data_IF_591272150529
#
_entry.id   IF_591272150529
#
_cell.length_a   1.000
_cell.length_b   1.000
_cell.length_c   1.000
_cell.angle_alpha   90.00
_cell.angle_beta   90.00
_cell.angle_gamma   90.00
#
_symmetry.space_group_name_H-M   'P 1'
#
loop_
_entity.id
_entity.type
_entity.pdbx_description
1 polymer ?
#
# COMPACT_ATOMS: atom_id res chain seq x y z
N UNK A 1 3.74 16.54 -12.71
CA UNK A 1 3.93 16.20 -13.95
C UNK A 1 2.75 15.60 -14.45
N UNK A 2 2.53 15.80 -15.81
CA UNK A 2 1.36 15.84 -16.86
C UNK A 2 0.33 14.14 -16.10
N UNK A 3 -0.90 14.91 -16.16
CA UNK A 3 -2.01 13.59 -15.39
C UNK A 3 -1.36 12.64 -16.89
N UNK A 4 -1.81 11.02 -16.55
CA UNK A 4 -1.88 10.36 -17.76
C UNK A 4 -3.42 9.84 -17.83
N UNK A 5 -4.16 9.28 -19.08
CA UNK A 5 -4.98 9.30 -19.69
C UNK A 5 -5.78 8.65 -18.85
N UNK A 6 -5.43 7.75 -18.34
CA UNK A 6 -6.37 6.91 -17.55
C UNK A 6 -6.86 7.49 -15.99
N UNK A 7 -6.10 8.26 -15.28
CA UNK A 7 -6.35 9.47 -14.45
C UNK A 7 -7.07 10.67 -14.92
N UNK A 8 -7.16 10.95 -16.17
CA UNK A 8 -7.74 12.00 -16.93
C UNK A 8 -9.19 11.47 -16.62
N UNK A 9 -9.07 10.19 -17.51
CA UNK A 9 -10.94 9.07 -16.76
C UNK A 9 -10.84 8.90 -15.79
N UNK A 10 -10.63 8.93 -14.59
CA UNK A 10 -11.11 8.78 -13.52
C UNK A 10 -11.54 10.09 -12.82
N UNK A 11 -10.45 11.27 -12.83
CA UNK A 11 -11.13 12.73 -12.55
C UNK A 11 -12.11 13.19 -13.37
N UNK A 12 -12.52 12.93 -14.57
CA UNK A 12 -14.25 13.15 -15.39
C UNK A 12 -15.19 12.60 -14.40
N UNK A 13 -14.99 10.64 -14.30
CA UNK A 13 -16.17 10.57 -13.49
C UNK A 13 -16.46 10.87 -12.48
N UNK A 14 -15.08 11.52 -11.58
CA UNK A 14 -15.50 11.57 -10.07
C UNK A 14 -16.17 12.89 -10.04
N UNK A 15 -16.15 14.10 -11.81
CA UNK A 15 -16.69 15.28 -11.66
C UNK A 15 -18.38 15.24 -11.80
N UNK A 16 -18.41 13.97 -12.74
CA UNK A 16 -19.89 13.56 -12.95
C UNK A 16 -20.57 12.30 -11.58
N UNK A 17 -19.93 12.50 -10.84
CA UNK A 17 -20.64 11.45 -9.35
C UNK A 17 -20.43 11.95 -8.43
N UNK A 18 -21.21 12.21 -7.59
CA UNK A 18 -20.77 12.59 -6.19
C UNK A 18 -20.27 11.27 -5.33
N UNK A 19 -20.78 10.06 -5.61
CA UNK A 19 -19.95 8.89 -4.68
C UNK A 19 -20.12 7.84 -5.68
N UNK A 20 -18.54 7.18 -5.54
CA UNK A 20 -18.16 5.60 -6.08
C UNK A 20 -17.12 5.38 -6.37
N UNK A 21 -16.89 4.45 -6.45
CA UNK A 21 -15.15 3.69 -6.32
C UNK A 21 -14.73 3.42 -7.49
N UNK A 22 -13.17 3.89 -7.41
CA UNK A 22 -12.26 3.97 -8.59
C UNK A 22 -11.19 2.99 -8.36
N UNK A 23 -10.91 2.11 -9.06
CA UNK A 23 -10.33 0.57 -9.22
C UNK A 23 -9.46 1.11 -10.14
N UNK A 24 -8.10 1.30 -9.36
CA UNK A 24 -6.63 1.44 -10.43
C UNK A 24 -5.88 0.98 -9.80
N UNK A 25 -5.13 -0.20 -10.50
CA UNK A 25 -3.69 -1.12 -9.98
C UNK A 25 -2.92 -0.60 -9.61
N UNK A 26 -2.39 -0.83 -8.38
CA UNK A 26 -1.06 -0.90 -7.64
C UNK A 26 -0.05 -0.07 -9.00
N UNK A 27 0.26 1.28 -8.54
CA UNK A 27 1.18 1.75 -9.49
C UNK A 27 0.69 2.69 -10.61
N UNK A 28 -0.67 2.52 -10.39
CA UNK A 28 -1.22 3.36 -11.41
C UNK A 28 -1.66 4.67 -10.97
N UNK A 29 -0.91 5.08 -9.64
CA UNK A 29 -1.23 6.51 -9.47
C UNK A 29 -2.00 7.07 -9.18
N UNK A 30 -3.04 6.49 -8.55
CA UNK A 30 -4.52 6.56 -7.25
C UNK A 30 -4.23 7.83 -6.79
N UNK A 31 -3.34 8.59 -6.09
CA UNK A 31 -2.60 9.54 -4.87
C UNK A 31 -2.80 10.82 -5.70
N UNK A 32 -2.22 10.65 -6.87
CA UNK A 32 -2.38 12.31 -8.21
C UNK A 32 -3.87 12.08 -8.88
N UNK A 33 -4.93 11.10 -8.65
CA UNK A 33 -6.34 11.38 -8.75
C UNK A 33 -6.80 12.47 -8.31
N UNK A 34 -6.43 11.70 -6.54
CA UNK A 34 -6.93 12.35 -5.30
C UNK A 34 -6.34 13.69 -5.01
N UNK A 35 -5.04 14.19 -5.47
CA UNK A 35 -4.81 15.66 -5.20
C UNK A 35 -4.79 16.52 -6.56
N UNK A 36 -5.06 16.21 -7.42
CA UNK A 36 -5.71 16.75 -9.03
C UNK A 36 -7.23 17.15 -8.44
N UNK A 37 -8.12 16.09 -8.02
CA UNK A 37 -9.10 16.50 -7.69
C UNK A 37 -9.50 17.48 -6.76
N UNK A 38 -8.70 17.47 -5.56
CA UNK A 38 -8.41 18.71 -4.89
C UNK A 38 -8.17 19.39 -4.75
N UNK A 39 -7.39 19.85 -5.85
CA UNK A 39 -6.95 21.37 -6.35
C UNK A 39 -8.52 21.92 -7.14
N UNK A 40 -9.29 21.14 -7.90
CA UNK A 40 -10.16 21.55 -8.96
C UNK A 40 -11.19 21.73 -7.83
N UNK A 41 -11.22 21.42 -6.79
CA UNK A 41 -11.93 21.36 -5.54
C UNK A 41 -11.98 23.12 -4.91
N UNK A 42 -10.76 23.46 -4.89
CA UNK A 42 -10.11 24.66 -4.15
C UNK A 42 -10.29 26.01 -5.02
N UNK A 43 -9.73 25.52 -6.12
CA UNK A 43 -10.29 26.94 -7.30
C UNK A 43 -11.57 27.37 -7.26
N UNK A 44 -12.89 26.33 -6.84
CA UNK A 44 -13.87 27.02 -6.46
C UNK A 44 -14.77 27.16 -5.22
N UNK A 45 -13.72 27.75 -4.30
CA UNK A 45 -13.58 28.12 -2.88
C UNK A 45 -13.03 27.09 -1.63
N UNK A 46 -12.90 27.45 -0.39
CA UNK A 46 -13.36 27.37 0.51
C UNK A 46 -13.52 25.68 1.04
N UNK A 47 -13.08 25.17 1.19
CA UNK A 47 -13.20 23.36 1.30
C UNK A 47 -12.67 22.93 2.41
N UNK A 48 -13.80 21.89 3.42
CA UNK A 48 -13.10 20.99 4.04
C UNK A 48 -12.62 19.34 3.66
N UNK A 49 -11.80 19.28 3.32
CA UNK A 49 -11.60 18.15 3.06
C UNK A 49 -10.65 16.72 3.74
N UNK A 50 -11.33 15.42 3.46
CA UNK A 50 -10.53 14.51 4.46
C UNK A 50 -10.05 13.25 3.67
N UNK A 51 -8.94 12.84 4.29
CA UNK A 51 -8.54 11.98 3.14
C UNK A 51 -8.02 10.19 4.35
N UNK A 52 -8.31 9.42 4.27
CA UNK A 52 -8.53 8.60 5.06
C UNK A 52 -7.25 7.41 4.56
N UNK A 53 -6.41 7.14 5.40
CA UNK A 53 -5.55 6.17 4.92
C UNK A 53 -5.46 4.98 6.27
N UNK A 54 -4.98 3.85 5.91
CA UNK A 54 -5.21 2.08 6.60
C UNK A 54 -4.23 2.44 7.95
N UNK A 55 -3.44 3.47 7.39
CA UNK A 55 -2.17 3.26 8.75
C UNK A 55 -1.37 4.91 8.68
N UNK A 56 -0.98 4.77 9.52
CA UNK A 56 -0.25 6.69 10.49
C UNK A 56 0.34 6.78 9.56
N UNK A 57 1.59 5.47 9.14
CA UNK A 57 2.59 6.27 7.74
C UNK A 57 2.60 6.79 6.55
N UNK A 58 0.93 6.27 5.95
CA UNK A 58 0.55 6.49 5.08
C UNK A 58 0.19 7.91 4.89
N UNK A 59 -0.64 7.79 5.83
CA UNK A 59 -1.35 9.17 6.64
C UNK A 59 -0.14 10.31 6.29
N UNK A 60 0.77 10.05 7.02
CA UNK A 60 2.04 11.12 6.82
C UNK A 60 2.79 11.51 5.44
N UNK A 61 2.73 10.06 4.73
CA UNK A 61 3.17 10.25 3.58
C UNK A 61 2.15 10.54 2.23
N UNK A 62 0.55 10.08 2.28
CA UNK A 62 -0.38 11.24 1.68
C UNK A 62 -0.25 12.72 2.25
N UNK A 63 -0.09 13.02 3.52
CA UNK A 63 0.24 14.25 3.31
C UNK A 63 1.06 15.28 2.57
N UNK A 64 2.11 14.67 2.75
CA UNK A 64 3.81 15.18 1.97
C UNK A 64 3.58 14.91 1.04
N UNK A 65 2.77 13.98 0.33
CA UNK A 65 2.90 14.16 -1.47
C UNK A 65 1.14 15.36 -1.78
N UNK A 66 0.40 15.29 -0.95
CA UNK A 66 -0.50 16.30 -1.19
C UNK A 66 0.12 17.88 -1.01
N UNK A 67 0.73 18.17 -0.04
CA UNK A 67 1.15 19.57 0.01
C UNK A 67 1.98 20.03 -0.68
N UNK A 68 3.21 18.83 -1.35
CA UNK A 68 4.17 19.23 -2.53
C UNK A 68 3.23 19.55 -3.61
N UNK A 69 2.44 19.00 -3.65
CA UNK A 69 1.82 19.69 -5.13
C UNK A 69 0.45 20.33 -5.17
N UNK A 70 0.02 20.80 -3.97
CA UNK A 70 -1.07 21.69 -4.13
C UNK A 70 -0.25 22.78 -3.57
N UNK A 71 0.79 23.16 -2.89
CA UNK A 71 1.75 24.23 -2.76
C UNK A 71 2.29 24.89 -3.69
N UNK A 72 2.94 23.98 -5.27
CA UNK A 72 2.94 24.58 -6.46
C UNK A 72 1.73 25.34 -6.85
N UNK A 73 0.82 24.96 -6.96
CA UNK A 73 -0.62 25.63 -7.34
C UNK A 73 -1.22 26.93 -6.66
N UNK A 74 -1.32 26.75 -5.34
CA UNK A 74 -1.96 27.36 -4.48
C UNK A 74 -0.82 28.02 -3.43
N UNK A 75 -0.91 29.77 -3.53
CA UNK A 75 -0.03 30.48 -2.59
C UNK A 75 -0.94 30.25 -1.40
N UNK A 76 -2.45 30.26 -1.40
CA UNK A 76 -2.52 30.50 0.09
C UNK A 76 -2.37 29.65 1.16
N UNK A 77 -2.88 30.04 2.28
CA UNK A 77 -2.87 29.38 3.47
C UNK A 77 -3.34 27.90 3.53
N UNK A 78 -3.58 27.01 3.38
CA UNK A 78 -4.19 25.78 3.84
C UNK A 78 -3.89 25.27 4.84
N UNK A 79 -5.23 25.14 5.80
CA UNK A 79 -4.84 24.73 7.29
C UNK A 79 -4.79 22.95 7.07
N UNK A 80 -3.64 22.35 7.87
CA UNK A 80 -3.60 21.22 7.51
C UNK A 80 -3.57 20.43 9.51
N UNK A 81 -4.31 19.45 9.22
CA UNK A 81 -4.37 19.00 10.55
C UNK A 81 -4.47 17.08 10.37
N UNK A 82 -3.79 16.30 11.59
CA UNK A 82 -3.71 15.27 11.58
C UNK A 82 -4.64 14.67 12.52
N UNK A 83 -5.46 13.56 12.44
CA UNK A 83 -6.43 12.69 13.07
C UNK A 83 -6.04 11.19 13.43
N UNK A 84 -4.47 11.49 14.34
CA UNK A 84 -4.07 9.76 14.62
C UNK A 84 -3.32 10.40 15.79
N UNK A 85 -2.96 9.40 16.27
CA UNK A 85 -1.99 9.40 17.68
C UNK A 85 0.05 9.01 17.40
N UNK A 86 -0.37 9.32 16.13
CA UNK A 86 1.29 9.47 15.64
C UNK A 86 1.97 11.09 15.83
N UNK A 87 2.93 11.06 15.88
CA UNK A 87 3.56 12.86 15.55
C UNK A 87 4.10 12.50 14.26
N UNK A 88 3.73 14.02 13.60
CA UNK A 88 3.78 14.62 12.46
C UNK A 88 4.39 15.97 12.90
N UNK A 89 4.66 16.72 11.58
CA UNK A 89 5.15 18.24 11.56
C UNK A 89 3.98 19.17 11.53
N UNK A 90 3.00 19.00 11.64
CA UNK A 90 1.33 19.88 11.20
C UNK A 90 0.54 19.06 12.94
N UNK A 91 0.09 20.38 13.44
CA UNK A 91 -1.12 19.56 14.26
C UNK A 91 -2.05 18.53 14.08
N UNK A 92 -1.90 17.80 15.01
CA UNK A 92 -2.44 16.43 15.34
C UNK A 92 -2.51 15.92 16.49
N UNK A 93 -4.00 15.29 16.52
CA UNK A 93 -4.78 15.23 17.77
C UNK A 93 -5.96 13.99 17.62
N UNK A 94 -6.28 13.32 18.52
CA UNK A 94 -7.32 12.54 18.32
C UNK A 94 -8.16 12.82 19.36
N UNK A 95 -8.28 13.74 20.27
CA UNK A 95 -9.10 14.87 21.29
C UNK A 95 -10.28 15.19 20.42
N UNK A 96 -11.72 15.06 20.89
CA UNK A 96 -13.06 15.29 20.15
C UNK A 96 -12.75 17.07 20.00
N UNK A 97 -12.89 17.26 21.64
CA UNK A 97 -12.97 19.00 21.50
C UNK A 97 -11.82 19.34 20.52
N UNK A 98 -10.75 19.29 21.20
CA UNK A 98 -9.19 20.10 20.11
C UNK A 98 -9.97 19.90 18.33
N UNK A 99 -10.28 18.75 17.96
CA UNK A 99 -10.73 18.58 16.74
C UNK A 99 -11.63 19.46 16.07
N UNK A 100 -12.60 19.65 16.95
CA UNK A 100 -13.90 20.76 17.06
C UNK A 100 -12.97 22.31 17.14
N UNK A 101 -12.56 22.54 17.90
CA UNK A 101 -11.86 23.72 18.04
C UNK A 101 -11.10 24.12 17.38
N UNK A 102 -10.24 23.32 16.75
CA UNK A 102 -8.77 23.54 15.26
C UNK A 102 -10.00 23.54 14.09
N UNK A 103 -10.81 22.97 13.83
CA UNK A 103 -11.73 22.94 12.49
C UNK A 103 -12.68 24.76 12.69
N UNK A 104 -13.23 25.22 14.06
CA UNK A 104 -14.08 26.50 14.01
C UNK A 104 -12.90 27.59 13.90
N UNK A 105 -11.82 27.38 14.75
CA UNK A 105 -10.76 28.76 14.57
C UNK A 105 -10.00 28.86 13.48
N UNK A 106 -10.00 28.14 12.65
CA UNK A 106 -9.38 28.16 10.90
C UNK A 106 -10.27 28.86 9.96
N UNK A 107 -9.82 29.85 9.58
CA UNK A 107 -10.27 29.86 8.11
C UNK A 107 -10.09 29.63 6.99
N UNK A 108 -10.96 29.03 5.97
CA UNK A 108 -9.95 28.90 4.44
C UNK A 108 -10.46 27.42 4.56
N UNK A 109 -9.72 26.97 3.77
CA UNK A 109 -9.17 25.56 3.18
C UNK A 109 -9.02 24.83 3.98
N UNK A 110 -9.39 23.29 4.36
CA UNK A 110 -8.73 22.68 5.42
C UNK A 110 -8.75 21.25 4.72
N UNK A 111 -7.34 20.35 5.22
CA UNK A 111 -7.58 19.12 4.70
C UNK A 111 -6.59 18.75 5.78
N UNK A 112 -7.41 17.61 6.10
CA UNK A 112 -7.34 16.65 7.24
C UNK A 112 -6.81 15.41 7.06
N UNK A 113 -6.01 14.50 7.16
CA UNK A 113 -5.57 13.17 7.00
C UNK A 113 -5.78 12.35 8.43
N UNK A 114 -6.37 11.17 8.21
CA UNK A 114 -6.98 10.47 9.29
C UNK A 114 -6.71 9.02 9.06
N UNK A 115 -7.09 8.30 9.74
CA UNK A 115 -6.27 6.99 9.50
C UNK A 115 -8.63 6.13 9.63
N UNK A 116 -8.61 5.02 9.10
CA UNK A 116 -9.70 4.37 9.66
C UNK A 116 -10.01 4.53 11.11
N UNK A 117 -8.98 3.51 11.56
CA UNK A 117 -8.84 3.86 13.08
C UNK A 117 -9.03 4.98 13.77
N UNK A 118 -9.41 6.42 13.38
CA UNK A 118 -9.34 7.50 13.96
C UNK A 118 -10.47 8.07 13.32
N UNK A 119 -11.21 7.79 12.14
CA UNK A 119 -11.79 8.12 11.56
C UNK A 119 -13.37 8.85 12.55
N UNK A 120 -13.80 7.75 13.29
CA UNK A 120 -15.09 7.70 14.26
C UNK A 120 -14.71 9.41 14.91
N UNK A 121 -13.29 9.98 15.78
CA UNK A 121 -13.37 11.06 16.00
C UNK A 121 -13.62 12.12 15.68
N UNK A 122 -13.92 12.48 13.70
CA UNK A 122 -14.32 13.03 13.08
C UNK A 122 -15.58 12.92 13.47
N UNK A 123 -16.31 11.79 13.12
CA UNK A 123 -17.66 12.07 13.37
C UNK A 123 -17.80 12.78 14.75
N UNK A 124 -17.88 11.57 15.80
CA UNK A 124 -17.77 11.92 17.01
C UNK A 124 -17.61 13.90 17.77
N UNK A 125 -16.86 14.21 16.87
CA UNK A 125 -16.62 16.21 16.80
C UNK A 125 -17.45 16.88 16.02
N UNK A 126 -18.29 15.93 15.18
CA UNK A 126 -19.74 16.48 14.36
C UNK A 126 -18.77 17.46 13.11
N UNK A 127 -17.64 17.15 12.49
CA UNK A 127 -16.83 17.66 11.51
C UNK A 127 -17.93 17.61 10.34
N UNK A 128 -18.53 18.72 9.22
CA UNK A 128 -19.01 18.28 8.30
C UNK A 128 -17.79 18.52 7.43
N UNK A 129 -18.07 17.61 6.00
CA UNK A 129 -16.88 17.51 4.75
C UNK A 129 -17.21 17.99 3.68
N UNK A 130 -17.07 18.46 2.97
CA UNK A 130 -16.77 18.54 1.47
C UNK A 130 -16.68 17.38 0.59
N UNK A 131 -15.46 16.85 1.09
CA UNK A 131 -15.22 15.60 0.19
C UNK A 131 -14.13 14.77 1.01
N UNK A 132 -14.29 13.33 0.77
CA UNK A 132 -13.81 12.42 1.62
C UNK A 132 -13.18 11.50 0.56
N UNK A 133 -11.82 11.26 1.15
CA UNK A 133 -11.33 9.94 0.00
C UNK A 133 -10.96 8.88 0.80
N UNK A 134 -11.17 7.60 0.33
CA UNK A 134 -10.52 6.62 1.54
C UNK A 134 -9.67 5.89 0.32
N UNK A 135 -8.50 5.74 1.18
CA UNK A 135 -7.23 5.58 0.22
C UNK A 135 -7.49 3.62 0.43
N UNK A 136 -6.88 2.99 -0.33
CA UNK A 136 -6.97 1.54 -0.01
C UNK A 136 -8.15 0.87 0.66
N UNK A 137 -9.80 1.38 0.18
CA UNK A 137 -10.81 1.33 0.36
C UNK A 137 -11.64 0.12 0.91
N UNK A 138 -10.74 -1.17 0.53
CA UNK A 138 -11.02 -2.64 0.52
C UNK A 138 -10.51 -2.87 1.93
N UNK A 139 -10.23 -1.50 3.32
CA UNK A 139 -10.13 -1.61 4.93
C UNK A 139 -11.60 -1.28 5.19
N UNK A 140 -11.87 -0.81 4.51
CA UNK A 140 -13.00 0.36 4.63
C UNK A 140 -14.55 -0.35 5.88
N UNK A 141 -14.88 -1.67 5.12
CA UNK A 141 -15.56 -2.71 5.09
C UNK A 141 -15.12 -3.78 6.58
N UNK A 142 -14.17 -3.40 7.41
CA UNK A 142 -13.95 -3.66 8.38
C UNK A 142 -15.00 -3.28 9.88
N UNK A 143 -15.25 -4.15 10.67
CA UNK A 143 -16.31 -4.10 11.71
C UNK A 143 -16.09 -2.81 12.55
N UNK A 144 -15.08 -2.49 12.59
CA UNK A 144 -14.75 -1.23 13.49
C UNK A 144 -14.59 0.27 13.21
N UNK A 145 -14.65 -0.36 11.73
CA UNK A 145 -14.42 1.48 10.32
C UNK A 145 -15.68 1.72 9.84
N UNK A 146 -16.61 0.30 9.59
CA UNK A 146 -17.60 0.50 8.68
C UNK A 146 -18.76 2.07 8.78
N UNK A 147 -19.09 1.88 10.52
CA UNK A 147 -19.86 3.03 11.10
C UNK A 147 -19.63 4.56 10.50
N UNK A 148 -18.37 4.65 10.94
CA UNK A 148 -17.84 6.22 10.37
C UNK A 148 -17.66 6.22 8.63
N UNK A 149 -17.25 4.92 8.31
CA UNK A 149 -16.89 5.13 6.73
C UNK A 149 -18.70 5.44 6.13
N UNK A 150 -19.81 4.48 6.81
CA UNK A 150 -21.13 4.63 6.37
C UNK A 150 -21.38 6.43 6.78
N UNK A 151 -21.34 6.67 7.99
CA UNK A 151 -21.74 8.20 8.42
C UNK A 151 -21.19 9.12 7.38
N UNK A 152 -20.03 9.16 7.20
CA UNK A 152 -19.26 9.88 6.43
C UNK A 152 -19.81 9.96 4.53
N UNK A 153 -19.63 8.52 4.23
CA UNK A 153 -20.37 8.26 2.51
C UNK A 153 -21.69 8.95 2.60
N UNK A 154 -22.29 9.31 3.72
CA UNK A 154 -23.81 9.61 3.25
C UNK A 154 -23.79 10.85 3.73
N UNK A 155 -22.97 11.62 4.82
CA UNK A 155 -23.34 13.09 4.53
C UNK A 155 -22.16 13.48 4.04
N UNK A 156 -21.22 13.27 3.79
CA UNK A 156 -19.76 14.68 3.16
C UNK A 156 -20.92 14.69 1.75
N UNK A 157 -20.53 15.78 0.80
CA UNK A 157 -21.17 16.08 -0.40
C UNK A 157 -20.53 15.32 -1.49
N UNK A 158 -19.00 14.87 -1.51
CA UNK A 158 -18.84 13.83 -2.25
C UNK A 158 -17.22 12.83 -1.42
N UNK A 159 -18.46 11.71 -1.92
CA UNK A 159 -17.54 10.57 -1.05
C UNK A 159 -16.73 9.24 -2.22
N UNK A 160 -15.06 9.27 -2.39
CA UNK A 160 -14.80 8.46 -3.21
C UNK A 160 -13.90 7.39 -2.54
N UNK A 161 -13.69 6.52 -3.02
CA UNK A 161 -13.12 4.54 -2.36
C UNK A 161 -12.06 4.74 -3.23
N UNK A 162 -10.88 4.56 -3.31
CA UNK A 162 -10.14 4.25 -3.88
C UNK A 162 -9.07 2.95 -3.69
N UNK A 163 -8.98 1.33 -4.66
CA UNK A 163 -8.41 1.16 -4.25
C UNK A 163 -8.14 0.16 -5.73
N UNK A 164 -7.09 -1.06 -5.54
CA UNK A 164 -6.57 -1.96 -6.74
C UNK A 164 -7.35 -3.16 -6.48
N UNK A 165 -7.99 -3.35 -5.31
CA UNK A 165 -8.01 -4.83 -4.48
C UNK A 165 -9.61 -4.40 -3.92
N UNK A 166 -10.57 -4.83 -5.07
CA UNK A 166 -12.23 -4.78 -4.14
C UNK A 166 -12.03 -5.27 -2.97
N UNK A 167 -12.54 -5.43 -1.81
CA UNK A 167 -13.23 -6.82 -1.36
C UNK A 167 -15.08 -6.43 -0.86
N UNK A 168 -15.63 -7.63 -1.82
CA UNK A 168 -16.76 -7.57 -1.21
C UNK A 168 -17.54 -8.64 0.00
N UNK A 169 -18.88 -8.33 0.30
CA UNK A 169 -19.60 -9.42 1.09
C UNK A 169 -20.40 -10.51 0.35
N UNK A 170 -20.70 -11.42 0.62
CA UNK A 170 -21.14 -12.06 0.12
C UNK A 170 -23.02 -12.63 1.02
N UNK A 171 -22.70 -11.90 1.66
CA UNK A 171 -23.58 -11.91 3.16
C UNK A 171 -24.06 -10.84 3.49
N UNK A 172 -25.43 -10.84 3.83
CA UNK A 172 -26.61 -9.50 3.81
C UNK A 172 -26.11 -8.72 5.11
N UNK A 173 -25.54 -9.46 6.23
CA UNK A 173 -24.89 -8.96 7.43
C UNK A 173 -23.73 -8.41 7.68
N UNK A 174 -22.71 -8.59 6.45
CA UNK A 174 -21.72 -7.62 6.87
C UNK A 174 -21.39 -6.74 5.45
N UNK A 175 -20.90 -5.49 5.82
CA UNK A 175 -20.90 -4.72 4.72
C UNK A 175 -19.53 -5.16 3.84
N UNK A 176 -19.45 -4.89 2.46
CA UNK A 176 -18.81 -5.01 1.40
C UNK A 176 -18.72 -3.92 0.26
N UNK A 177 -17.57 -3.92 -0.19
CA UNK A 177 -17.79 -2.91 -1.32
C UNK A 177 -19.31 -3.04 -2.40
N UNK A 178 -19.44 -4.20 -2.15
CA UNK A 178 -20.74 -4.21 -3.60
C UNK A 178 -21.79 -3.62 -2.58
N UNK A 179 -22.18 -3.06 -1.89
CA UNK A 179 -23.06 -2.42 -1.04
C UNK A 179 -22.88 -0.98 -1.94
N UNK A 180 -23.72 -0.87 -2.95
CA UNK A 180 -23.92 0.50 -3.65
C UNK A 180 -24.38 1.55 -2.69
N UNK A 181 -24.95 1.49 -1.97
CA UNK A 181 -25.77 2.45 -0.51
C UNK A 181 -24.70 3.36 -0.17
N UNK A 182 -23.41 2.33 0.64
CA UNK A 182 -22.49 2.94 0.96
C UNK A 182 -21.85 3.00 -0.02
N UNK A 183 -20.77 2.13 -0.66
CA UNK A 183 -19.62 2.50 -1.18
C UNK A 183 -20.03 3.18 -3.01
N UNK A 184 -21.13 3.17 -2.98
CA UNK A 184 -21.75 3.89 -4.64
C UNK A 184 -21.50 2.58 -5.40
N UNK A 185 -21.50 3.38 -6.90
CA UNK A 185 -21.31 2.57 -7.59
C UNK A 185 -19.70 2.23 -8.13
N UNK A 186 -19.14 1.23 -9.05
CA UNK A 186 -17.57 1.71 -9.52
C UNK A 186 -17.90 2.32 -10.72
N UNK A 187 -17.33 3.60 -10.56
CA UNK A 187 -17.37 5.19 -11.51
C UNK A 187 -16.14 4.96 -12.75
N UNK A 188 -14.91 4.90 -12.22
CA UNK A 188 -14.09 4.18 -13.13
C UNK A 188 -13.08 2.86 -12.64
N UNK A 189 -12.68 2.31 -13.55
CA UNK A 189 -11.93 0.45 -13.39
C UNK A 189 -10.79 0.80 -14.75
N UNK A 190 -9.73 0.70 -14.23
CA UNK A 190 -8.33 0.78 -14.97
C UNK A 190 -7.76 -0.79 -15.01
N UNK A 191 -7.89 -1.37 -16.61
CA UNK A 191 -7.34 -2.82 -16.37
C UNK A 191 -5.62 -2.48 -16.55
N UNK A 192 -5.15 -3.55 -15.51
CA UNK A 192 -3.85 -3.31 -15.53
C UNK A 192 -2.93 -3.64 -16.92
N UNK A 193 -3.26 -4.72 -17.77
CA UNK A 193 -2.84 -4.76 -19.35
C UNK A 193 -2.88 -3.50 -19.79
N UNK A 194 -3.66 -2.60 -20.04
CA UNK A 194 -3.69 -1.17 -20.48
C UNK A 194 -2.81 -0.36 -19.63
N UNK A 195 -2.29 -0.45 -18.51
CA UNK A 195 -1.09 0.37 -17.84
C UNK A 195 0.47 -0.24 -18.43
N UNK A 196 0.70 -1.48 -18.78
CA UNK A 196 1.76 -2.34 -19.17
C UNK A 196 1.96 -2.02 -20.55
N UNK A 197 0.65 -1.91 -21.47
CA UNK A 197 0.60 -1.90 -23.02
C UNK A 197 1.43 -0.03 -22.70
N UNK A 198 0.75 0.96 -21.94
CA UNK A 198 1.26 2.67 -22.30
C UNK A 198 2.56 2.49 -21.39
N UNK A 199 3.29 1.43 -20.92
CA UNK A 199 4.40 1.52 -20.19
C UNK A 199 4.29 2.10 -18.75
N UNK A 200 3.60 2.20 -17.84
CA UNK A 200 3.41 2.85 -17.09
C UNK A 200 3.65 1.89 -15.75
N UNK A 201 3.21 0.51 -15.39
CA UNK A 201 3.69 -0.49 -14.64
C UNK A 201 4.72 -1.58 -15.65
N UNK A 202 4.91 -2.57 -15.09
CA UNK A 202 5.59 -3.30 -16.02
C UNK A 202 4.75 -4.93 -15.69
N UNK A 203 4.66 -5.41 -16.40
CA UNK A 203 4.32 -6.89 -16.52
C UNK A 203 5.21 -7.83 -15.88
N UNK A 204 4.26 -8.39 -14.65
CA UNK A 204 4.94 -9.22 -13.50
C UNK A 204 5.46 -10.82 -14.42
N UNK A 205 6.36 -11.16 -13.90
CA UNK A 205 6.99 -12.43 -14.32
C UNK A 205 6.94 -12.85 -13.19
N UNK A 206 6.14 -14.51 -12.66
CA UNK A 206 6.28 -15.60 -12.02
C UNK A 206 7.26 -16.53 -11.97
N UNK A 207 7.70 -17.31 -11.32
CA UNK A 207 8.99 -18.07 -11.17
C UNK A 207 8.92 -18.63 -9.88
N UNK A 208 8.77 -19.81 -10.08
CA UNK A 208 8.10 -21.02 -9.37
C UNK A 208 9.52 -21.74 -8.82
N UNK A 209 10.19 -21.90 -7.64
CA UNK A 209 11.36 -22.94 -7.67
C UNK A 209 10.94 -24.03 -7.11
N UNK A 210 11.17 -25.38 -7.07
CA UNK A 210 11.06 -26.77 -6.94
C UNK A 210 12.16 -26.85 -5.72
N UNK A 211 12.32 -26.87 -4.81
CA UNK A 211 13.22 -27.05 -3.91
C UNK A 211 12.58 -28.13 -3.32
N UNK A 212 13.90 -29.75 -2.77
CA UNK A 212 14.13 -30.56 -2.02
C UNK A 212 13.38 -30.23 -0.62
N UNK A 213 12.42 -31.26 -0.26
CA UNK A 213 11.41 -31.35 0.97
C UNK A 213 12.45 -31.06 2.36
N UNK A 214 11.93 -30.42 3.17
CA UNK A 214 12.54 -30.53 4.71
C UNK A 214 12.67 -31.71 5.05
N UNK A 215 14.29 -32.11 5.67
CA UNK A 215 14.29 -33.04 6.39
C UNK A 215 13.68 -33.29 8.06
N UNK A 216 13.51 -34.66 7.98
CA UNK A 216 12.43 -34.67 9.67
C UNK A 216 13.34 -33.71 10.92
N UNK A 217 14.65 -34.21 10.67
CA UNK A 217 15.93 -33.22 11.83
C UNK A 217 16.15 -32.06 11.43
N UNK A 218 15.93 -31.39 10.36
CA UNK A 218 16.36 -30.18 9.76
C UNK A 218 15.50 -29.17 10.42
N UNK A 219 16.56 -27.84 10.97
CA UNK A 219 15.38 -26.56 11.09
C UNK A 219 15.00 -26.09 10.12
N UNK A 220 13.62 -25.67 10.69
CA UNK A 220 12.69 -24.46 8.99
C UNK A 220 13.66 -23.48 8.81
N UNK A 221 14.54 -23.01 10.04
CA UNK A 221 15.53 -21.43 9.88
C UNK A 221 16.59 -22.08 8.64
N UNK A 222 17.09 -23.10 8.81
CA UNK A 222 17.94 -23.60 7.67
C UNK A 222 18.22 -23.66 6.27
N UNK A 223 16.65 -24.19 6.53
CA UNK A 223 16.23 -24.73 5.27
C UNK A 223 15.55 -23.58 4.59
N UNK A 224 14.49 -22.52 5.01
CA UNK A 224 14.69 -21.07 4.66
C UNK A 224 15.32 -20.15 4.06
N UNK A 225 16.64 -20.18 5.07
CA UNK A 225 18.10 -19.71 4.46
C UNK A 225 18.38 -20.40 3.13
N UNK A 226 18.67 -22.12 3.44
CA UNK A 226 18.96 -22.49 1.83
C UNK A 226 18.79 -22.09 0.52
N UNK A 227 16.91 -21.99 0.68
CA UNK A 227 16.36 -21.39 -0.12
C UNK A 227 16.18 -20.16 -0.43
N UNK A 228 16.13 -19.14 0.18
CA UNK A 228 16.04 -17.69 -0.14
C UNK A 228 17.76 -17.67 -0.78
N UNK A 229 19.04 -18.19 -0.57
CA UNK A 229 20.13 -17.52 -0.92
C UNK A 229 20.05 -18.77 -2.41
N UNK A 230 19.52 -19.38 -2.43
CA UNK A 230 19.58 -20.56 -4.03
C UNK A 230 18.62 -19.57 -4.71
N UNK A 231 17.31 -18.80 -4.06
CA UNK A 231 16.68 -17.92 -4.78
C UNK A 231 17.31 -17.00 -5.24
N UNK A 232 18.39 -16.07 -4.39
CA UNK A 232 19.04 -14.71 -4.70
C UNK A 232 19.79 -15.25 -5.62
N UNK A 233 20.75 -16.55 -5.89
CA UNK A 233 22.04 -16.90 -6.88
C UNK A 233 21.37 -16.86 -7.94
N UNK A 234 19.99 -17.49 -8.08
CA UNK A 234 19.68 -17.79 -9.77
C UNK A 234 18.23 -16.56 -9.73
N UNK A 235 18.04 -15.60 -9.49
CA UNK A 235 17.62 -14.64 -9.55
C UNK A 235 18.30 -13.34 -10.42
N UNK A 236 19.74 -13.36 -9.61
CA UNK A 236 20.63 -12.55 -10.12
C UNK A 236 19.94 -10.93 -10.03
N UNK A 237 19.11 -11.12 -8.97
CA UNK A 237 18.52 -9.25 -8.57
C UNK A 237 19.26 -8.44 -7.72
N UNK A 238 19.56 -7.23 -7.94
CA UNK A 238 20.23 -6.51 -7.56
C UNK A 238 19.25 -5.97 -6.10
N UNK A 239 17.87 -5.65 -6.02
CA UNK A 239 16.96 -5.39 -4.61
C UNK A 239 15.68 -6.58 -4.80
N UNK A 240 15.82 -6.96 -3.33
CA UNK A 240 15.20 -8.19 -3.08
C UNK A 240 14.39 -7.96 -1.89
N UNK A 241 12.69 -7.50 -2.51
CA UNK A 241 11.89 -7.77 -0.84
C UNK A 241 11.54 -9.64 -0.85
N UNK A 242 11.76 -9.74 0.62
CA UNK A 242 11.39 -10.88 0.99
C UNK A 242 10.14 -11.29 2.17
N UNK A 243 9.26 -11.72 1.59
CA UNK A 243 7.96 -11.59 2.30
C UNK A 243 7.23 -12.91 3.30
N UNK A 244 7.84 -12.40 4.40
CA UNK A 244 8.09 -13.70 5.26
C UNK A 244 6.55 -13.92 6.42
N UNK A 245 6.46 -15.03 7.04
CA UNK A 245 5.23 -15.73 7.24
C UNK A 245 5.00 -14.91 8.86
N UNK A 246 6.39 -14.24 9.76
CA UNK A 246 5.95 -13.78 11.04
C UNK A 246 7.26 -13.21 11.37
N UNK A 247 7.26 -12.01 12.47
CA UNK A 247 8.39 -11.74 13.30
C UNK A 247 9.61 -12.79 13.52
N UNK A 248 8.72 -13.74 13.71
CA UNK A 248 9.48 -14.85 14.66
C UNK A 248 10.19 -15.51 13.54
N UNK A 249 9.98 -15.95 12.20
CA UNK A 249 10.38 -16.17 10.73
C UNK A 249 11.54 -15.62 10.48
N UNK A 250 11.79 -13.93 10.72
CA UNK A 250 12.33 -13.12 9.82
C UNK A 250 13.72 -13.19 11.25
N UNK A 251 13.22 -13.64 12.31
CA UNK A 251 14.41 -13.19 13.06
C UNK A 251 15.46 -14.34 13.54
N UNK A 252 14.45 -15.59 13.01
CA UNK A 252 15.22 -17.28 13.33
C UNK A 252 15.91 -17.06 12.46
N UNK A 253 15.50 -16.52 11.02
CA UNK A 253 16.53 -16.42 9.40
C UNK A 253 17.90 -15.83 9.71
N UNK A 254 17.66 -14.46 10.55
CA UNK A 254 18.55 -13.20 10.74
C UNK A 254 19.56 -13.71 12.07
N UNK A 255 19.06 -14.78 13.13
CA UNK A 255 20.10 -14.67 14.05
C UNK A 255 19.89 -16.21 14.43
N UNK A 256 19.85 -17.76 13.85
CA UNK A 256 19.72 -18.99 14.03
C UNK A 256 20.73 -19.34 12.53
N UNK A 257 20.68 -18.41 11.69
CA UNK A 257 21.12 -18.91 10.22
C UNK A 257 22.51 -17.90 10.26
N UNK A 258 23.31 -18.21 9.10
CA UNK A 258 24.34 -17.53 8.22
C UNK A 258 23.83 -16.81 7.17
N UNK A 259 22.37 -16.89 7.05
CA UNK A 259 22.12 -15.60 5.82
C UNK A 259 22.24 -14.74 5.71
N UNK A 260 22.57 -13.46 6.99
CA UNK A 260 23.35 -12.60 7.04
C UNK A 260 24.71 -12.39 6.56
N UNK A 261 25.51 -13.93 6.98
CA UNK A 261 26.81 -13.87 6.38
C UNK A 261 26.76 -13.74 4.70
N UNK A 262 26.29 -15.01 4.48
CA UNK A 262 26.07 -15.60 3.05
C UNK A 262 25.63 -13.70 2.22
N UNK A 263 24.49 -13.72 2.60
CA UNK A 263 24.29 -12.10 1.80
C UNK A 263 25.32 -10.90 1.95
N UNK A 264 26.27 -10.65 2.55
CA UNK A 264 27.28 -9.77 2.69
C UNK A 264 28.39 -10.47 1.79
N UNK A 265 28.79 -11.78 2.28
CA UNK A 265 30.01 -12.46 0.66
C UNK A 265 29.57 -11.84 -0.42
N UNK A 266 28.01 -11.78 -0.67
CA UNK A 266 27.93 -11.79 -2.01
C UNK A 266 27.39 -10.70 -2.33
N UNK A 267 27.74 -9.28 -1.90
CA UNK A 267 27.47 -7.85 -1.80
C UNK A 267 26.54 -7.31 -1.00
N UNK A 268 25.30 -7.70 -1.07
CA UNK A 268 23.81 -7.27 -0.38
C UNK A 268 24.61 -6.91 0.69
N UNK A 269 23.47 -5.29 1.11
CA UNK A 269 23.12 -5.20 2.03
C UNK A 269 21.95 -6.03 2.98
N UNK A 270 21.77 -5.95 3.93
CA UNK A 270 20.19 -6.47 4.35
C UNK A 270 19.97 -5.26 5.48
N UNK A 271 18.03 -5.14 5.64
CA UNK A 271 16.93 -4.72 6.36
C UNK A 271 16.18 -5.41 6.81
N UNK A 272 15.73 -4.93 7.73
CA UNK A 272 14.29 -5.44 8.26
C UNK A 272 13.56 -4.56 8.90
N UNK A 273 12.17 -4.71 9.41
CA UNK A 273 11.52 -3.96 10.18
C UNK A 273 10.38 -4.35 11.05
N UNK A 274 9.68 -4.89 11.83
CA UNK A 274 9.11 -5.25 12.22
C UNK A 274 8.38 -4.64 14.03
N UNK A 275 7.06 -5.19 13.92
CA UNK A 275 6.53 -4.18 15.32
C UNK A 275 7.14 -4.18 16.35
N UNK A 276 7.74 -5.84 16.47
CA UNK A 276 8.30 -6.09 17.74
C UNK A 276 9.76 -5.84 18.11
N UNK A 277 10.88 -6.13 17.04
CA UNK A 277 11.99 -5.71 17.41
C UNK A 277 12.30 -4.27 16.50
N UNK A 278 11.68 -3.51 15.77
CA UNK A 278 11.58 -2.41 15.21
C UNK A 278 12.45 -2.41 14.00
N UNK A 279 13.12 -1.48 13.80
CA UNK A 279 13.95 -1.63 12.48
C UNK A 279 15.67 -1.69 12.72
N UNK A 280 16.42 -2.66 11.37
CA UNK A 280 17.40 -2.68 11.55
C UNK A 280 18.33 -2.81 10.76
N UNK A 281 19.43 -2.44 9.98
CA UNK A 281 19.90 -1.98 9.04
C UNK A 281 21.74 -2.86 8.93
N UNK A 282 22.11 -4.35 8.43
CA UNK A 282 23.34 -4.81 8.69
C UNK A 282 23.37 -5.14 9.89
N UNK A 283 21.81 -5.14 10.80
CA UNK A 283 22.64 -5.64 12.21
C UNK A 283 22.47 -4.33 13.36
N UNK A 284 22.52 -3.02 12.66
CA UNK A 284 22.20 -2.07 14.08
C UNK A 284 20.74 -1.80 13.35
N UNK A 285 20.56 -1.60 14.92
CA UNK A 285 19.12 -0.95 15.40
C UNK A 285 19.46 0.41 14.80
N UNK A 286 18.53 0.81 14.21
CA UNK A 286 17.57 2.40 13.77
C UNK A 286 16.51 2.84 13.84
N UNK A 287 15.96 4.49 13.79
CA UNK A 287 14.95 4.87 14.08
C UNK A 287 13.95 4.35 12.69
N UNK A 288 12.73 4.41 12.82
CA UNK A 288 11.79 4.00 11.67
C UNK A 288 11.89 5.17 10.42
N UNK A 289 12.02 6.18 10.77
CA UNK A 289 12.41 7.30 9.75
C UNK A 289 13.95 7.19 9.04
N UNK A 290 14.86 6.67 9.57
CA UNK A 290 15.67 6.70 9.63
C UNK A 290 15.89 4.71 8.48
N UNK A 291 15.31 4.04 8.47
CA UNK A 291 14.89 3.44 8.06
C UNK A 291 14.53 2.89 6.35
N UNK A 292 13.50 4.08 6.34
CA UNK A 292 12.80 4.43 4.89
C UNK A 292 13.75 5.66 4.04
N UNK A 293 14.28 6.10 4.67
CA UNK A 293 15.11 7.44 4.16
C UNK A 293 16.51 6.43 3.89
N UNK A 294 16.89 5.07 4.08
CA UNK A 294 17.80 4.56 3.42
C UNK A 294 17.16 3.66 2.66
N UNK A 295 16.58 3.05 3.15
CA UNK A 295 15.25 2.34 1.76
C UNK A 295 15.12 2.90 0.56
N UNK A 296 14.54 4.24 0.94
CA UNK A 296 15.02 4.80 -0.61
C UNK A 296 16.14 5.38 -1.59
N UNK A 297 16.96 5.50 -0.15
CA UNK A 297 18.13 5.72 -1.11
C UNK A 297 18.81 5.21 -1.82
N UNK A 298 19.00 3.62 -0.59
CA UNK A 298 19.22 2.26 -2.00
C UNK A 298 18.83 1.70 -2.68
N UNK A 299 17.00 2.37 -2.84
CA UNK A 299 16.27 1.80 -3.87
C UNK A 299 16.25 2.99 -5.04
N UNK A 300 16.64 3.86 -5.14
CA UNK A 300 17.56 5.02 -6.26
C UNK A 300 18.74 5.09 -6.41
N UNK A 301 19.40 3.79 -6.05
CA UNK A 301 20.70 4.14 -6.42
C UNK A 301 21.12 2.37 -7.42
N UNK A 302 21.12 2.89 -8.52
CA UNK A 302 21.27 1.83 -9.27
C UNK A 302 22.50 0.45 -9.15
N UNK A 303 23.71 0.83 -8.44
CA UNK A 303 24.81 0.43 -7.43
C UNK A 303 24.34 -0.68 -6.36
N UNK A 304 23.14 -0.21 -5.83
CA UNK A 304 23.36 -0.83 -4.00
C UNK A 304 22.54 -1.94 -4.53
N UNK A 305 23.41 -3.31 -4.35
CA UNK A 305 22.66 -4.40 -3.37
C UNK A 305 21.96 -4.45 -2.39
N UNK A 306 20.16 -4.98 -2.22
CA UNK A 306 19.83 -5.20 -0.81
C UNK A 306 18.89 -6.13 -0.58
N UNK A 307 18.37 -6.59 0.27
CA UNK A 307 17.49 -7.29 0.47
C UNK A 307 16.79 -6.70 1.77
N UNK A 308 15.43 -6.75 1.85
CA UNK A 308 14.43 -6.19 2.72
C UNK A 308 13.71 -7.23 3.07
N UNK A 309 13.43 -7.94 4.79
CA UNK A 309 12.33 -8.79 4.87
C UNK A 309 11.54 -7.96 5.29
N UNK A 310 10.41 -8.67 5.41
CA UNK A 310 8.99 -7.77 6.51
C UNK A 310 8.10 -8.98 6.46
N UNK A 311 7.18 -8.86 7.44
CA UNK A 311 5.88 -9.36 7.73
C UNK A 311 4.95 -8.31 8.33
N UNK A 312 4.17 -8.28 7.24
CA UNK A 312 3.15 -6.82 7.31
C UNK A 312 3.17 -5.70 7.32
N UNK A 313 4.40 -4.68 7.98
CA UNK A 313 4.44 -3.47 7.73
C UNK A 313 4.62 -3.07 6.60
N UNK A 314 5.34 -3.00 5.31
CA UNK A 314 5.53 -3.11 3.89
C UNK A 314 4.68 -3.45 3.25
N UNK A 315 3.38 -4.33 3.60
CA UNK A 315 2.51 -4.71 2.27
C UNK A 315 1.35 -3.46 2.37
N UNK A 316 1.13 -2.75 3.20
CA UNK A 316 0.36 -1.11 3.08
C UNK A 316 0.94 -0.16 2.87
N UNK A 317 0.71 0.40 1.09
CA UNK A 317 1.08 1.69 0.92
C UNK A 317 2.64 2.27 0.36
N UNK A 318 3.29 1.47 1.60
CA UNK A 318 4.98 1.98 1.62
C UNK A 318 5.17 2.38 0.49
N UNK A 319 5.83 3.18 -0.41
CA UNK A 319 6.39 3.37 -2.02
C UNK A 319 8.04 2.82 -1.32
N UNK A 320 8.02 1.83 -2.17
CA UNK A 320 9.28 1.36 -1.81
C UNK A 320 10.09 1.19 -3.25
N UNK A 321 11.39 1.79 -3.52
CA UNK A 321 11.48 2.68 -4.83
C UNK A 321 12.69 1.23 -5.71
N UNK A 322 12.38 0.85 -6.90
CA UNK A 322 13.71 0.25 -7.82
C UNK A 322 13.78 -1.45 -6.87
N UNK A 323 12.55 -1.61 -6.75
CA UNK A 323 12.53 -3.40 -5.97
C UNK A 323 12.69 -3.82 -7.36
N UNK A 324 13.15 -5.00 -7.46
CA UNK A 324 12.98 -6.05 -8.66
C UNK A 324 12.77 -6.75 -8.53
N UNK A 325 12.95 -7.48 -7.46
CA UNK A 325 12.02 -9.15 -7.25
C UNK A 325 11.56 -9.19 -6.10
N UNK A 326 9.94 -9.63 -5.74
CA UNK A 326 9.66 -10.58 -4.37
C UNK A 326 9.62 -12.09 -3.98
N UNK A 327 10.13 -12.13 -3.13
CA UNK A 327 10.30 -13.60 -2.64
C UNK A 327 9.24 -13.90 -1.57
N UNK A 328 8.65 -14.76 -1.65
CA UNK A 328 7.05 -15.31 -1.15
C UNK A 328 8.03 -16.47 0.02
N UNK A 329 8.00 -16.49 0.96
CA UNK A 329 8.14 -17.30 2.14
C UNK A 329 6.71 -18.27 2.92
N UNK A 330 5.78 -17.21 2.88
CA UNK A 330 4.20 -17.40 2.98
C UNK A 330 3.18 -17.30 2.36
N UNK A 331 2.07 -18.22 2.69
CA UNK A 331 1.16 -17.85 2.03
C UNK A 331 0.50 -16.67 2.37
N UNK A 332 0.03 -15.56 1.54
CA UNK A 332 -1.08 -14.57 1.99
C UNK A 332 -2.75 -14.79 1.10
N UNK A 333 -3.25 -13.81 1.59
CA UNK A 333 -4.44 -13.83 0.80
C UNK A 333 -4.26 -12.99 -0.91
N UNK A 334 -5.35 -12.80 -1.15
CA UNK A 334 -5.24 -12.22 -2.77
C UNK A 334 -4.98 -11.12 -2.71
N UNK A 335 -5.36 -10.41 -1.22
CA UNK A 335 -4.80 -8.58 -1.53
C UNK A 335 -3.55 -8.69 -1.63
N UNK A 336 -2.93 -9.41 -0.39
CA UNK A 336 -1.68 -9.04 0.21
C UNK A 336 -0.45 -9.53 -1.32
N UNK A 337 -0.84 -10.26 -1.77
CA UNK A 337 -0.15 -11.21 -3.26
C UNK A 337 -0.07 -9.67 -4.20
N UNK A 338 -1.31 -9.69 -4.51
CA UNK A 338 -1.49 -8.20 -5.55
C UNK A 338 -0.71 -7.08 -4.98
N UNK A 339 -1.07 -6.40 -4.20
CA UNK A 339 -0.14 -5.55 -3.09
C UNK A 339 1.67 -5.60 -3.24
N UNK A 340 1.65 -6.78 -2.86
CA UNK A 340 3.33 -7.30 -2.59
C UNK A 340 3.80 -7.28 -4.56
N UNK A 341 2.89 -7.46 -5.30
CA UNK A 341 3.35 -7.83 -6.68
C UNK A 341 3.51 -6.45 -7.17
N UNK A 342 2.12 -5.34 -7.11
CA UNK A 342 2.14 -3.93 -6.85
C UNK A 342 3.29 -2.95 -6.57
N UNK A 343 4.46 -3.53 -5.99
CA UNK A 343 5.38 -2.75 -5.48
C UNK A 343 6.64 -3.09 -6.67
N UNK A 344 6.74 -4.86 -7.18
CA UNK A 344 7.92 -4.98 -7.94
C UNK A 344 7.40 -4.71 -8.80
N UNK A 345 6.41 -4.37 -9.78
CA UNK A 345 6.41 -3.56 -10.60
C UNK A 345 6.56 -2.36 -11.63
N UNK A 346 6.37 -1.26 -10.20
CA UNK A 346 7.18 -0.38 -10.39
C UNK A 346 8.38 0.16 -11.02
N UNK A 347 8.39 1.17 -12.35
CA UNK A 347 9.20 1.50 -13.26
C UNK A 347 10.40 2.03 -11.92
N UNK A 348 11.69 1.66 -12.13
CA UNK A 348 12.32 2.37 -10.65
C UNK A 348 14.02 2.69 -11.22
N UNK A 349 14.09 0.97 -11.91
CA UNK A 349 15.65 1.64 -12.36
C UNK A 349 15.32 1.35 -13.52
N UNK A 350 16.48 1.93 -14.40
CA UNK A 350 16.55 2.12 -16.20
C UNK A 350 16.43 1.20 -16.64
N UNK A 351 17.33 -0.47 -16.27
CA UNK A 351 17.15 -1.53 -17.29
C UNK A 351 15.86 -2.40 -16.88
N UNK A 352 14.74 -1.89 -16.06
CA UNK A 352 13.88 -3.39 -15.43
C UNK A 352 13.03 -3.11 -16.94
N UNK A 353 12.59 -4.74 -16.95
CA UNK A 353 11.87 -4.83 -17.99
C UNK A 353 10.42 -5.37 -17.40
N UNK A 354 10.53 -6.12 -16.09
CA UNK A 354 9.73 -6.51 -15.30
C UNK A 354 9.60 -6.76 -14.54
N UNK A 355 8.17 -6.92 -13.19
CA UNK A 355 8.59 -7.49 -11.98
C UNK A 355 8.72 -9.03 -11.41
N UNK A 356 10.00 -9.48 -10.81
CA UNK A 356 9.91 -10.31 -11.16
C UNK A 356 9.33 -11.37 -9.39
N UNK A 357 8.88 -11.97 -9.50
CA UNK A 357 8.16 -12.59 -8.48
C UNK A 357 8.04 -14.10 -8.46
N UNK A 358 8.80 -14.68 -6.93
CA UNK A 358 8.77 -15.87 -6.84
C UNK A 358 8.80 -16.29 -5.96
N UNK A 359 8.48 -17.45 -5.84
CA UNK A 359 7.73 -18.84 -5.13
C UNK A 359 8.46 -19.97 -4.99
N UNK A 360 9.66 -20.24 -3.70
CA UNK A 360 10.04 -21.12 -3.59
C UNK A 360 8.58 -22.30 -3.03
N UNK A 361 9.04 -23.38 -3.86
CA UNK A 361 8.02 -24.63 -3.39
C UNK A 361 9.20 -25.68 -2.94
N UNK A 362 8.55 -25.81 -1.72
CA UNK A 362 9.29 -27.22 -0.61
C UNK A 362 8.12 -27.56 -0.14
N UNK A 363 6.95 -27.58 -0.31
CA UNK A 363 6.03 -27.60 1.12
C UNK A 363 4.43 -27.75 -0.36
N UNK A 364 3.54 -28.62 0.53
CA UNK A 364 2.06 -28.26 -0.08
C UNK A 364 1.85 -26.59 0.12
N UNK A 365 2.26 -26.17 1.13
CA UNK A 365 2.02 -24.50 1.44
C UNK A 365 2.41 -23.94 0.09
N UNK A 366 3.46 -23.79 -0.25
CA UNK A 366 4.33 -23.19 -1.63
C UNK A 366 3.50 -23.56 -2.41
N UNK A 367 3.01 -24.80 -2.94
CA UNK A 367 2.45 -25.21 -4.27
C UNK A 367 0.98 -24.46 -3.79
N UNK A 368 0.68 -24.44 -3.36
CA UNK A 368 -0.96 -23.58 -2.64
C UNK A 368 -0.68 -21.66 -3.00
N UNK A 369 0.37 -21.24 -2.25
CA UNK A 369 0.95 -19.94 -2.58
C UNK A 369 1.15 -20.02 -4.36
N UNK A 370 2.01 -20.68 -5.40
CA UNK A 370 2.11 -20.70 -6.37
C UNK A 370 0.64 -19.97 -7.17
N UNK A 371 0.00 -21.35 -7.03
CA UNK A 371 -1.26 -21.29 -7.78
C UNK A 371 -2.06 -19.60 -7.08
N UNK A 372 -1.89 -19.23 -6.05
CA UNK A 372 -2.60 -18.28 -5.59
C UNK A 372 -1.95 -16.85 -6.19
N UNK A 373 -0.67 -17.20 -6.11
CA UNK A 373 0.24 -15.87 -7.17
C UNK A 373 -0.32 -16.39 -8.88
N UNK A 374 0.13 -17.21 -9.55
CA UNK A 374 -0.70 -17.34 -10.56
C UNK A 374 -1.93 -16.63 -11.08
N UNK A 375 -2.89 -17.15 -10.46
CA UNK A 375 -4.43 -16.52 -10.82
C UNK A 375 -4.73 -15.24 -10.11
N UNK A 376 -3.95 -14.39 -9.04
CA UNK A 376 -3.48 -12.94 -9.22
C UNK A 376 -3.40 -12.36 -10.81
N UNK A 377 -2.26 -13.16 -10.84
CA UNK A 377 -1.53 -12.52 -12.31
C UNK A 377 -2.43 -12.89 -12.91
N UNK A 378 -3.00 -13.62 -13.23
CA UNK A 378 -4.03 -13.96 -14.71
C UNK A 378 -5.02 -13.12 -14.25
N UNK A 379 -5.93 -13.10 -13.13
CA UNK A 379 -6.96 -11.93 -13.39
C UNK A 379 -6.48 -10.81 -13.38
N UNK A 380 -5.73 -10.16 -12.44
CA UNK A 380 -5.22 -8.80 -12.95
C UNK A 380 -4.33 -8.37 -14.61
N UNK A 381 -3.65 -9.11 -15.06
CA UNK A 381 -2.56 -8.85 -15.89
C UNK A 381 -3.02 -9.31 -17.11
N UNK A 382 -3.65 -11.03 -17.52
CA UNK A 382 -4.17 -11.00 -18.56
C UNK A 382 -5.58 -11.00 -18.92
N UNK A 383 -6.40 -10.55 -17.58
CA UNK A 383 -8.21 -10.56 -17.75
C UNK A 383 -8.13 -8.98 -17.61
N UNK A 384 -7.86 -8.34 -16.73
CA UNK A 384 -7.42 -6.95 -16.40
C UNK A 384 -8.72 -6.85 -16.16
N UNK A 385 -8.88 -7.94 -15.01
CA UNK A 385 -10.33 -7.69 -13.74
C UNK A 385 -9.37 -7.28 -12.56
N UNK A 386 -9.83 -6.63 -11.47
CA UNK A 386 -9.38 -6.68 -10.11
C UNK A 386 -9.65 -8.20 -9.69
N UNK A 387 -8.53 -7.89 -8.39
CA UNK A 387 -8.31 -9.34 -7.69
C UNK A 387 -9.41 -8.93 -6.51
N UNK A 388 -10.44 -9.25 -6.77
CA UNK A 388 -11.70 -9.32 -5.90
C UNK A 388 -11.61 -10.16 -4.33
N UNK A 389 -11.66 -9.61 -3.81
CA UNK A 389 -11.70 -10.64 -2.26
C UNK A 389 -12.75 -10.58 -1.58
N UNK A 390 -13.42 -11.80 -0.67
CA UNK A 390 -14.24 -11.43 -0.27
C UNK A 390 -13.98 -11.74 1.55
N UNK A 391 -15.04 -10.60 2.17
CA UNK A 391 -14.89 -10.55 3.75
C UNK A 391 -14.92 -12.15 4.14
N UNK A 392 -13.80 -12.68 4.91
CA UNK A 392 -14.54 -13.73 5.58
C UNK A 392 -14.66 -13.57 6.85
N UNK A 393 -14.76 -14.44 8.18
CA UNK A 393 -15.55 -14.63 9.30
C UNK A 393 -14.19 -14.04 10.90
#
# INVERSE_FOLDING_TARGET
MPLRPHQIDALDAMANHTKGQIIVPTGGGKTMCMIHDVCNQLEDGAKTIVVVAPRILLAEQLSSEFLEDIKKQFCDVINVMHVHSGETSHFSTTKIDLIRDWVGEHIGSKIIFTTYHSLHRLMEADIFVDTIYFDEAHNSVQRNFIEAVEYYSIYSERSYFFTATPKHSLTPFKAGMNDSDIFGNVICQVPAPKLVEQGYILPPKVEVYESRLLDKHELVADKDCEQMIDSIDNLQKSKVLICAKSTKQIVNLVSQTDFCVQLRERGYNWMYITAKTGAVINGKKVSRDKFFEVLNTWGKDDYTKFVVLHHSILSEGINVNGLEAVLFLRSMDYIGISQTIGRVIRKGCVNKQYGLVCVPVYSKVGISTARKVEAVVDTIFNKGEAATSVVTR
#
